data_IF_891459397720
#
_entry.id   IF_891459397720
#
_cell.length_a   1.000
_cell.length_b   1.000
_cell.length_c   1.000
_cell.angle_alpha   90.00
_cell.angle_beta   90.00
_cell.angle_gamma   90.00
#
_symmetry.space_group_name_H-M   'P 1'
#
loop_
_entity.id
_entity.type
_entity.pdbx_description
1 polymer ?
#
# COMPACT_ATOMS: atom_id res chain seq x y z
N UNK A 1 -2.73 -24.20 3.41
CA UNK A 1 -1.71 -23.99 3.11
C UNK A 1 -1.69 -23.57 2.30
N UNK A 2 -0.85 -23.65 2.61
CA UNK A 2 0.33 -23.64 2.31
C UNK A 2 0.81 -22.84 1.75
N UNK A 3 1.78 -22.47 1.39
CA UNK A 3 2.54 -21.61 0.66
C UNK A 3 2.50 -21.11 -1.13
N UNK A 4 1.22 -21.93 -1.13
CA UNK A 4 1.40 -21.94 -2.63
C UNK A 4 1.14 -20.66 -3.24
N UNK A 5 0.90 -19.71 -2.43
CA UNK A 5 1.45 -18.32 -3.38
C UNK A 5 2.56 -17.90 -3.35
N UNK A 6 3.66 -18.80 -2.92
CA UNK A 6 5.06 -18.13 -2.90
C UNK A 6 6.52 -19.07 -4.03
N UNK A 7 6.61 -17.95 -4.79
CA UNK A 7 7.73 -19.08 -5.34
C UNK A 7 8.79 -19.15 -4.75
N UNK A 8 9.86 -19.89 -5.30
CA UNK A 8 11.13 -19.88 -4.85
C UNK A 8 12.04 -19.33 -4.67
N UNK A 9 11.76 -17.77 -5.37
CA UNK A 9 12.28 -16.56 -5.26
C UNK A 9 12.12 -15.89 -3.82
N UNK A 10 10.73 -16.39 -3.51
CA UNK A 10 10.15 -15.86 -2.49
C UNK A 10 9.09 -14.82 -3.05
N UNK A 11 8.91 -14.44 -4.21
CA UNK A 11 7.91 -13.54 -4.72
C UNK A 11 5.92 -14.53 -4.03
N UNK A 12 5.36 -13.36 -4.12
CA UNK A 12 3.77 -14.06 -3.99
C UNK A 12 3.17 -14.11 -5.11
N UNK A 13 2.31 -14.63 -5.17
CA UNK A 13 1.15 -14.78 -6.48
C UNK A 13 0.52 -13.32 -6.47
N UNK A 14 -0.03 -12.64 -7.77
CA UNK A 14 -0.36 -11.60 -7.80
C UNK A 14 -2.06 -11.94 -8.64
N UNK A 15 -2.86 -11.25 -8.01
CA UNK A 15 -4.20 -11.54 -9.04
C UNK A 15 -5.53 -10.20 -8.80
N UNK A 16 -5.96 -10.06 -9.37
CA UNK A 16 -7.13 -9.44 -9.39
C UNK A 16 -8.50 -9.67 -9.63
N UNK A 17 -9.00 -9.75 -8.84
CA UNK A 17 -10.68 -10.09 -8.98
C UNK A 17 -11.74 -9.36 -8.56
N UNK A 18 -12.54 -8.56 -9.35
CA UNK A 18 -13.11 -7.64 -9.66
C UNK A 18 -12.59 -6.33 -9.26
N UNK A 19 -11.59 -5.85 -8.36
CA UNK A 19 -10.92 -5.52 -7.56
C UNK A 19 -9.66 -5.51 -8.06
N UNK A 20 -8.68 -3.89 -8.10
CA UNK A 20 -7.57 -3.65 -8.59
C UNK A 20 -7.18 -2.91 -7.74
N UNK A 21 -5.58 -3.61 -6.82
CA UNK A 21 -5.10 -2.61 -5.82
C UNK A 21 -3.53 -2.79 -6.23
N UNK A 22 -3.36 -1.07 -6.19
CA UNK A 22 -1.95 -1.01 -6.99
C UNK A 22 -1.03 -0.08 -5.69
N UNK A 23 0.08 -0.31 -5.10
CA UNK A 23 1.44 0.63 -4.28
C UNK A 23 2.65 1.03 -5.23
N UNK A 24 2.45 2.90 -4.89
CA UNK A 24 3.50 3.14 -5.51
C UNK A 24 4.42 3.84 -4.46
N UNK A 25 5.45 4.45 -4.41
CA UNK A 25 6.22 5.14 -3.66
C UNK A 25 7.07 6.53 -4.04
N UNK A 26 6.91 7.57 -3.39
CA UNK A 26 6.95 8.65 -3.92
C UNK A 26 8.22 9.11 -2.81
N UNK A 27 9.28 9.80 -3.28
CA UNK A 27 9.94 10.90 -2.27
C UNK A 27 8.70 12.04 -1.84
N UNK A 28 9.23 12.74 -1.15
CA UNK A 28 9.03 13.98 -0.22
C UNK A 28 8.43 14.60 -1.30
N UNK A 29 8.87 15.06 -2.20
CA UNK A 29 8.37 16.36 -3.71
C UNK A 29 7.76 15.35 -4.41
N UNK A 30 7.08 14.10 -4.28
CA UNK A 30 6.20 13.47 -5.61
C UNK A 30 6.90 13.19 -5.81
N UNK A 31 7.95 12.50 -6.43
CA UNK A 31 8.89 12.09 -7.47
C UNK A 31 8.67 10.75 -6.96
N UNK A 32 8.34 9.52 -8.19
CA UNK A 32 8.23 8.02 -8.04
C UNK A 32 9.60 7.35 -7.61
N UNK A 33 9.56 7.02 -7.04
CA UNK A 33 10.68 5.80 -6.84
C UNK A 33 10.68 4.39 -6.96
N UNK A 34 10.66 3.94 -8.12
CA UNK A 34 10.68 2.57 -9.03
C UNK A 34 12.35 1.70 -8.68
N UNK A 35 13.14 2.26 -7.97
CA UNK A 35 13.85 1.27 -7.92
C UNK A 35 14.03 0.32 -6.15
N UNK A 36 12.99 0.55 -5.59
CA UNK A 36 12.81 -0.03 -4.89
C UNK A 36 14.13 -0.07 -3.72
N UNK A 37 14.68 0.67 -3.63
CA UNK A 37 15.85 1.10 -2.64
C UNK A 37 15.85 2.74 -2.12
N UNK A 38 16.23 2.91 -1.22
CA UNK A 38 15.50 3.79 -0.03
C UNK A 38 16.80 4.53 1.00
N UNK A 39 16.79 5.25 0.86
CA UNK A 39 18.04 6.16 2.09
C UNK A 39 17.56 6.01 3.16
N UNK A 40 18.04 5.46 4.42
CA UNK A 40 18.29 5.99 5.89
C UNK A 40 17.77 7.14 5.75
N UNK A 41 16.68 6.99 6.81
CA UNK A 41 15.99 8.29 7.49
C UNK A 41 14.77 9.17 6.32
N UNK A 42 14.68 8.78 4.99
CA UNK A 42 14.55 9.29 4.41
C UNK A 42 12.33 9.46 4.40
N UNK A 43 11.87 10.33 4.49
CA UNK A 43 10.31 10.26 4.64
C UNK A 43 9.91 9.81 2.47
N UNK A 44 8.93 8.89 2.92
CA UNK A 44 8.73 8.21 1.79
C UNK A 44 6.95 8.10 1.98
N UNK A 45 6.52 8.28 1.00
CA UNK A 45 5.06 8.78 1.08
C UNK A 45 5.17 7.38 -0.18
N UNK A 46 3.88 6.79 0.63
CA UNK A 46 3.20 5.53 -0.18
C UNK A 46 1.82 5.74 -0.40
N UNK A 47 1.71 5.61 -1.95
CA UNK A 47 -0.05 5.80 -2.45
C UNK A 47 -0.40 4.53 -3.22
N UNK A 48 -1.77 4.21 -2.56
CA UNK A 48 -2.23 2.96 -2.63
C UNK A 48 -3.66 3.40 -3.79
N UNK A 49 -3.92 2.59 -4.84
CA UNK A 49 -4.40 2.68 -5.57
C UNK A 49 -6.07 1.71 -5.58
N UNK A 50 -6.94 2.09 -5.05
CA UNK A 50 -8.01 0.93 -5.83
C UNK A 50 -9.02 1.33 -6.62
N UNK A 51 -8.85 0.23 -7.44
CA UNK A 51 -9.58 0.67 -8.84
C UNK A 51 -11.06 -0.87 -8.65
N UNK A 52 -11.95 -0.85 -9.30
CA UNK A 52 -13.26 -1.28 -9.82
C UNK A 52 -13.70 -1.76 -10.51
N UNK A 53 -13.51 -3.23 -11.69
CA UNK A 53 -13.97 -3.68 -12.78
C UNK A 53 -15.33 -2.92 -13.40
N UNK A 54 -16.02 -2.68 -12.38
CA UNK A 54 -17.71 -2.46 -13.04
C UNK A 54 -17.96 -0.73 -12.13
N UNK A 55 -19.12 -0.99 -12.45
CA UNK A 55 -19.74 0.65 -11.86
C UNK A 55 -20.21 0.56 -11.11
N UNK A 56 -20.81 -0.92 -10.23
CA UNK A 56 -21.31 -0.99 -8.81
C UNK A 56 -20.42 -1.03 -7.63
N UNK A 57 -21.28 0.40 -6.64
CA UNK A 57 -20.32 -0.03 -5.81
C UNK A 57 -19.83 -0.90 -4.67
N UNK A 58 -18.62 -0.93 -4.60
CA UNK A 58 -18.34 -2.10 -4.00
C UNK A 58 -17.77 -1.72 -2.23
N UNK A 59 -18.80 -1.91 -1.25
CA UNK A 59 -19.05 -1.56 0.06
C UNK A 59 -18.11 -2.57 1.10
N UNK A 60 -17.65 -2.44 2.43
CA UNK A 60 -16.72 -3.01 3.19
C UNK A 60 -15.48 -3.58 2.19
N UNK A 61 -14.60 -3.30 1.24
CA UNK A 61 -13.11 -3.34 1.44
C UNK A 61 -12.18 -3.05 2.69
N UNK A 62 -11.52 -4.13 2.77
CA UNK A 62 -10.03 -3.96 3.42
C UNK A 62 -8.96 -3.70 2.46
N UNK A 63 -8.42 -2.43 2.84
CA UNK A 63 -7.19 -2.50 1.88
C UNK A 63 -5.90 -3.05 3.21
N UNK A 64 -5.36 -3.92 3.08
CA UNK A 64 -3.97 -4.50 3.86
C UNK A 64 -2.51 -3.45 3.29
N UNK A 65 -1.85 -3.28 3.87
CA UNK A 65 -0.40 -2.85 3.08
C UNK A 65 0.63 -3.78 4.48
N UNK A 66 1.40 -4.44 3.91
CA UNK A 66 2.59 -5.10 4.71
C UNK A 66 3.47 -3.75 4.64
N UNK A 67 3.76 -3.58 5.95
CA UNK A 67 5.33 -2.83 5.44
C UNK A 67 6.96 -3.64 6.12
N UNK A 68 7.60 -3.80 5.28
CA UNK A 68 9.09 -4.22 5.45
C UNK A 68 9.26 -4.07 6.56
N UNK A 69 10.28 -4.91 7.24
CA UNK A 69 10.82 -4.40 9.00
C UNK A 69 11.65 -3.68 9.35
N UNK A 70 12.48 -2.85 8.07
CA UNK A 70 13.10 -1.54 7.94
C UNK A 70 12.32 -0.44 7.80
N UNK A 71 10.71 -0.16 8.06
CA UNK A 71 10.35 0.85 7.74
C UNK A 71 9.13 1.16 9.11
N UNK A 72 9.48 2.45 9.30
CA UNK A 72 7.82 2.91 10.77
C UNK A 72 6.94 3.50 9.83
N UNK A 73 5.79 3.76 10.42
CA UNK A 73 4.91 4.45 9.82
C UNK A 73 5.02 5.51 10.36
N UNK A 74 5.32 7.27 9.68
CA UNK A 74 5.53 8.26 10.28
C UNK A 74 4.09 8.97 10.44
N UNK A 75 3.15 8.83 9.77
CA UNK A 75 1.92 9.40 9.55
C UNK A 75 1.30 9.53 8.87
N UNK A 76 -0.30 8.41 9.02
CA UNK A 76 -1.22 8.05 8.53
C UNK A 76 -2.12 9.08 7.50
N UNK A 77 -2.11 10.51 7.79
CA UNK A 77 -2.29 11.66 7.02
C UNK A 77 -1.23 12.26 6.61
N UNK A 78 -1.65 12.58 5.37
CA UNK A 78 -0.32 12.93 4.17
C UNK A 78 -0.68 14.54 4.89
N UNK A 79 -2.29 15.06 4.78
CA UNK A 79 -2.79 16.22 4.80
C UNK A 79 -1.89 16.86 5.75
N UNK A 80 -1.48 16.79 6.75
CA UNK A 80 -0.71 16.65 8.47
C UNK A 80 0.33 17.25 7.77
N UNK A 81 1.16 16.85 6.62
CA UNK A 81 2.70 16.65 6.59
C UNK A 81 2.82 18.13 5.74
N UNK A 82 3.97 19.11 6.27
CA UNK A 82 4.00 20.29 5.69
C UNK A 82 4.53 19.84 3.67
N UNK A 83 4.43 20.14 3.11
CA UNK A 83 4.83 19.94 1.69
C UNK A 83 4.55 19.17 0.41
N UNK A 84 3.11 18.68 1.12
CA UNK A 84 2.59 17.23 0.45
C UNK A 84 1.43 18.48 -0.09
N UNK A 85 1.64 19.37 -0.98
CA UNK A 85 1.07 20.45 -1.84
C UNK A 85 0.44 19.17 -3.02
N UNK A 86 1.31 18.03 -3.31
CA UNK A 86 1.35 17.73 -5.03
C UNK A 86 0.44 16.34 -4.58
N UNK A 87 -0.45 16.21 -3.36
CA UNK A 87 -1.44 14.97 -3.04
C UNK A 87 -2.23 15.79 -3.02
N UNK A 88 -3.18 15.79 -4.00
CA UNK A 88 -4.33 16.23 -4.33
C UNK A 88 -5.68 15.41 -4.52
N UNK A 89 -5.50 14.29 -4.89
CA UNK A 89 -6.76 13.40 -5.05
C UNK A 89 -6.71 11.97 -3.84
N UNK A 90 -5.92 12.47 -3.01
CA UNK A 90 -6.23 11.42 -1.64
C UNK A 90 -7.79 11.72 -1.47
N UNK A 91 -7.69 10.36 -1.01
CA UNK A 91 -8.91 9.60 -0.30
C UNK A 91 -9.19 10.08 0.72
N UNK A 92 -10.37 9.96 1.79
CA UNK A 92 -10.33 9.74 3.37
C UNK A 92 -11.17 8.36 3.50
N UNK A 93 -10.47 7.74 3.92
CA UNK A 93 -10.89 5.93 4.30
C UNK A 93 -11.73 5.90 5.06
N UNK A 94 -13.10 5.34 5.24
CA UNK A 94 -13.80 5.73 6.32
C UNK A 94 -13.05 5.03 7.65
N UNK A 95 -12.40 4.35 8.01
CA UNK A 95 -11.70 4.22 9.21
C UNK A 95 -9.76 3.51 9.24
N UNK A 96 -9.32 4.03 9.62
CA UNK A 96 -7.88 3.01 9.66
C UNK A 96 -7.14 2.17 10.85
N UNK A 97 -6.65 0.79 10.80
CA UNK A 97 -6.42 0.29 11.83
C UNK A 97 -4.77 0.58 11.30
N UNK A 98 -3.49 0.80 12.43
CA UNK A 98 -2.70 1.13 12.20
C UNK A 98 -2.33 0.50 13.06
N UNK A 99 -1.30 -0.27 12.44
CA UNK A 99 0.13 -1.62 13.35
C UNK A 99 1.72 -1.12 13.34
N UNK A 100 2.56 -1.79 13.78
CA UNK A 100 3.49 -1.65 13.85
C UNK A 100 4.43 -2.35 12.57
N UNK A 101 3.73 -3.44 12.16
CA UNK A 101 4.02 -3.73 10.65
C UNK A 101 3.47 -3.58 9.36
N UNK A 102 2.11 -3.00 9.67
CA UNK A 102 1.27 -3.04 8.76
C UNK A 102 -0.14 -1.73 8.64
N UNK A 103 -0.46 -1.42 7.77
CA UNK A 103 -1.96 -0.49 8.02
C UNK A 103 -3.20 -0.93 7.24
N UNK A 104 -4.39 -1.07 7.94
CA UNK A 104 -5.82 -1.65 7.02
C UNK A 104 -6.34 -0.33 7.06
N UNK A 105 -7.00 0.37 5.72
CA UNK A 105 -7.82 1.68 5.15
C UNK A 105 -9.52 0.41 5.14
N UNK A 106 -10.32 1.28 5.67
CA UNK A 106 -11.34 0.63 5.58
C UNK A 106 -12.44 1.39 4.89
N UNK A 107 -12.28 0.91 3.65
CA UNK A 107 -13.10 1.99 2.60
C UNK A 107 -14.86 1.50 2.30
N UNK A 108 -14.90 2.23 0.48
CA UNK A 108 -15.98 1.33 0.32
C UNK A 108 -15.85 2.21 -1.42
N UNK A 109 -15.54 0.81 -2.52
CA UNK A 109 -15.44 1.54 -3.46
C UNK A 109 -16.02 1.86 -4.35
N UNK A 110 -16.42 3.51 -3.99
CA UNK A 110 -17.78 4.19 -4.73
C UNK A 110 -17.55 4.90 -5.50
N UNK A 111 -15.90 5.15 -6.09
CA UNK A 111 -15.49 5.71 -7.48
C UNK A 111 -14.59 4.67 -8.36
N UNK A 112 -14.35 4.70 -9.93
CA UNK A 112 -13.54 3.35 -10.75
C UNK A 112 -12.32 3.53 -9.92
N UNK A 113 -12.20 4.41 -9.53
CA UNK A 113 -10.23 4.69 -9.09
C UNK A 113 -10.46 5.57 -7.74
N UNK A 114 -9.95 5.31 -6.59
CA UNK A 114 -9.52 5.87 -5.39
C UNK A 114 -8.35 5.74 -5.06
N UNK A 115 -7.30 6.24 -4.61
CA UNK A 115 -6.00 6.53 -4.19
C UNK A 115 -5.65 7.23 -2.56
N UNK A 116 -4.63 6.55 -2.03
CA UNK A 116 -4.87 6.71 -0.58
C UNK A 116 -3.46 7.07 -0.15
N UNK A 117 -3.20 7.96 0.30
CA UNK A 117 -1.21 8.37 0.98
C UNK A 117 -1.11 8.12 2.33
N UNK A 118 -0.27 7.67 2.39
CA UNK A 118 0.75 7.50 4.11
C UNK A 118 1.92 7.41 3.76
N UNK A 119 2.59 8.34 4.75
CA UNK A 119 3.48 8.70 4.95
C UNK A 119 4.82 7.28 5.64
N UNK A 120 5.47 6.70 5.23
CA UNK A 120 6.81 6.17 6.01
C UNK A 120 7.63 6.94 6.34
N UNK A 121 9.43 6.10 7.18
CA UNK A 121 10.14 6.21 7.19
C UNK A 121 11.50 4.91 7.31
N UNK A 122 12.26 5.02 6.19
CA UNK A 122 12.96 3.99 6.12
C UNK A 122 14.29 4.56 7.22
N UNK A 123 14.05 3.61 8.24
CA UNK A 123 15.03 3.45 9.25
C UNK A 123 15.29 2.85 9.55
N UNK A 124 16.13 1.33 9.19
CA UNK A 124 16.77 0.54 9.29
C UNK A 124 17.42 -0.06 8.19
N UNK A 125 19.17 0.03 7.67
CA UNK A 125 19.28 -0.08 6.73
C UNK A 125 19.48 -1.80 6.16
N UNK A 126 19.01 -2.18 5.25
CA UNK A 126 19.31 -3.76 5.06
C UNK A 126 18.43 -3.98 3.83
N UNK A 127 18.12 -5.26 3.50
CA UNK A 127 17.27 -5.86 2.47
C UNK A 127 16.10 -6.14 3.13
N UNK A 128 15.12 -6.52 2.95
CA UNK A 128 13.39 -6.91 3.30
C UNK A 128 12.93 -7.42 2.32
N UNK A 129 12.66 -8.42 2.97
CA UNK A 129 11.01 -8.69 1.69
C UNK A 129 10.02 -7.93 2.17
N UNK A 130 9.03 -7.53 1.03
CA UNK A 130 8.26 -6.83 1.55
C UNK A 130 6.95 -7.25 0.64
N UNK A 131 5.46 -7.94 1.70
CA UNK A 131 4.35 -8.51 1.21
C UNK A 131 3.90 -7.91 0.11
N UNK A 132 2.73 -8.33 -0.65
CA UNK A 132 1.63 -7.69 -0.97
C UNK A 132 0.94 -6.55 -0.36
N UNK A 133 0.60 -5.50 -1.21
CA UNK A 133 -0.45 -4.64 -0.75
C UNK A 133 -1.72 -5.82 -1.17
N UNK A 134 -2.97 -5.81 -0.66
CA UNK A 134 -3.96 -6.72 -0.28
C UNK A 134 -5.50 -5.95 -0.16
N UNK A 135 -6.45 -5.78 -1.38
CA UNK A 135 -7.80 -5.82 -1.02
C UNK A 135 -8.50 -6.70 -1.05
N UNK A 136 -9.96 -6.63 0.33
CA UNK A 136 -10.55 -7.55 0.03
C UNK A 136 -11.89 -7.23 0.74
N UNK A 137 -13.30 -7.46 -0.37
CA UNK A 137 -14.52 -6.71 0.03
C UNK A 137 -14.69 -7.92 1.32
N UNK A 138 -15.23 -7.55 2.54
CA UNK A 138 -14.98 -8.38 3.67
C UNK A 138 -16.31 -9.13 3.37
N UNK A 139 -17.51 -9.04 2.81
CA UNK A 139 -18.86 -9.87 3.14
C UNK A 139 -18.90 -10.50 1.48
N UNK A 140 -17.94 -10.46 0.56
CA UNK A 140 -17.96 -11.10 -0.94
C UNK A 140 -16.08 -11.76 -0.97
N UNK A 141 -15.81 -12.93 -0.77
CA UNK A 141 -14.50 -12.90 -1.10
C UNK A 141 -14.19 -13.11 -2.61
N UNK A 142 -15.24 -13.34 -4.14
CA UNK A 142 -14.65 -12.91 -5.02
C UNK A 142 -14.12 -11.74 -5.62
N UNK A 143 -14.35 -10.63 -4.62
CA UNK A 143 -13.38 -9.65 -4.53
C UNK A 143 -12.28 -9.38 -3.87
N UNK A 144 -11.45 -9.18 -4.67
CA UNK A 144 -10.21 -9.42 -3.87
C UNK A 144 -8.95 -8.90 -4.85
N UNK A 145 -8.02 -8.20 -4.70
CA UNK A 145 -6.55 -7.98 -4.87
C UNK A 145 -5.73 -8.07 -4.79
N UNK A 146 -4.50 -8.48 -4.96
CA UNK A 146 -3.03 -8.83 -4.01
C UNK A 146 -1.89 -8.51 -5.24
N UNK A 147 -1.31 -7.38 -4.90
CA UNK A 147 0.15 -7.34 -5.83
C UNK A 147 1.23 -6.49 -5.01
N UNK A 148 2.05 -6.51 -5.64
CA UNK A 148 3.49 -5.90 -5.15
C UNK A 148 4.56 -6.41 -3.92
N UNK A 149 4.34 -7.98 -4.16
CA UNK A 149 5.23 -8.15 -3.55
C UNK A 149 6.67 -8.04 -3.71
N UNK A 150 7.77 -8.47 -3.32
CA UNK A 150 9.17 -8.45 -3.63
C UNK A 150 9.95 -7.28 -2.50
N UNK A 151 11.26 -6.97 -3.18
CA UNK A 151 11.89 -6.95 -1.93
C UNK A 151 12.47 -5.16 -2.08
N UNK A 152 12.75 -5.12 -0.92
CA UNK A 152 13.24 -3.62 -0.92
C UNK A 152 14.89 -3.49 -0.15
N UNK A 153 15.68 -2.48 -0.21
CA UNK A 153 16.44 -2.18 0.51
C UNK A 153 16.49 -0.45 0.62
N UNK A 154 17.03 -0.79 1.99
CA UNK A 154 17.53 0.67 2.89
C UNK A 154 18.97 1.27 2.68
N UNK A 155 19.42 1.61 2.81
CA UNK A 155 20.90 2.08 2.31
C UNK A 155 21.32 3.30 3.41
N UNK A 156 22.44 3.56 3.58
CA UNK A 156 22.74 4.97 4.55
C UNK A 156 23.25 5.57 3.89
#
# INVERSE_FOLDING_TARGET
WQAEGISASGAYKEEDSYLKVRKYFYDRNGKAITSNTFKQNDLIIIGVTLERSFNTPIENVVITDLLPAGFEIENPRTKEIPGMDWVKDAMTPTALDVRDDRIHFFVDANSNKQTYYYAVRAVSPGNYKMGPVSADAMYNGEYHSYHGAGVVRVVQ
#
